data_IF_892766110577
#
_entry.id   IF_892766110577
#
_cell.length_a   1.000
_cell.length_b   1.000
_cell.length_c   1.000
_cell.angle_alpha   90.00
_cell.angle_beta   90.00
_cell.angle_gamma   90.00
#
_symmetry.space_group_name_H-M   'P 1'
#
loop_
_entity.id
_entity.type
_entity.pdbx_description
1 polymer ?
#
# COMPACT_ATOMS: atom_id res chain seq x y z
N UNK A 1 -19.50 26.68 2.70
CA UNK A 1 -19.67 25.34 3.30
C UNK A 1 -18.67 25.44 4.38
N UNK A 2 -18.71 25.49 5.70
CA UNK A 2 -17.86 24.92 6.74
C UNK A 2 -17.08 24.25 6.42
N UNK A 3 -16.07 23.89 7.10
CA UNK A 3 -14.86 23.22 7.32
C UNK A 3 -15.05 22.62 8.79
N UNK A 4 -14.78 21.29 8.80
CA UNK A 4 -15.09 20.86 10.28
C UNK A 4 -13.70 21.39 11.08
N UNK A 5 -13.79 21.46 12.41
CA UNK A 5 -12.83 21.35 13.29
C UNK A 5 -12.07 20.67 13.33
N UNK A 6 -10.79 20.70 14.40
CA UNK A 6 -9.75 20.10 14.44
C UNK A 6 -10.26 18.73 15.63
N UNK A 7 -11.01 18.98 16.52
CA UNK A 7 -12.12 18.48 17.38
C UNK A 7 -12.85 17.19 16.87
N UNK A 8 -13.82 17.58 16.18
CA UNK A 8 -14.49 17.35 15.16
C UNK A 8 -14.17 15.99 14.48
N UNK A 9 -12.72 16.26 13.87
CA UNK A 9 -11.97 15.41 12.85
C UNK A 9 -11.44 14.33 13.84
N UNK A 10 -10.56 14.49 15.49
CA UNK A 10 -10.27 13.38 16.19
C UNK A 10 -11.28 12.52 16.97
N UNK A 11 -13.16 13.11 17.01
CA UNK A 11 -14.10 12.52 17.41
C UNK A 11 -14.33 10.83 16.17
N UNK A 12 -14.08 11.55 14.73
CA UNK A 12 -14.37 10.35 13.32
C UNK A 12 -13.33 8.77 13.90
N UNK A 13 -14.48 8.19 13.57
CA UNK A 13 -14.23 6.58 13.79
C UNK A 13 -12.57 6.42 12.97
N UNK A 14 -11.20 6.12 13.08
CA UNK A 14 -10.28 5.62 12.95
C UNK A 14 -9.88 4.37 12.12
N UNK A 15 -11.31 3.62 12.35
CA UNK A 15 -11.35 2.38 11.84
C UNK A 15 -12.63 2.21 11.65
N UNK A 16 -13.03 1.55 10.14
CA UNK A 16 -14.10 0.93 9.78
C UNK A 16 -14.39 -0.60 9.51
N UNK A 17 -14.61 -1.25 10.09
CA UNK A 17 -15.00 -2.71 10.35
C UNK A 17 -15.01 -3.49 9.24
N UNK A 18 -15.75 -2.76 8.09
CA UNK A 18 -15.95 -3.17 6.75
C UNK A 18 -16.21 -1.95 5.72
N UNK A 19 -15.92 -1.63 4.67
CA UNK A 19 -15.83 -0.82 3.57
C UNK A 19 -16.42 -1.90 2.01
N UNK A 20 -17.55 -1.71 2.10
CA UNK A 20 -18.01 -2.20 0.32
C UNK A 20 -17.11 -1.75 -0.45
N UNK A 21 -16.62 -2.16 -1.56
CA UNK A 21 -15.81 -2.16 -2.79
C UNK A 21 -16.06 -1.25 -3.29
N UNK A 22 -17.47 -1.41 -3.83
CA UNK A 22 -18.24 -0.24 -4.62
C UNK A 22 -18.07 1.37 -3.81
N UNK A 23 -17.91 1.32 -2.22
CA UNK A 23 -17.19 2.71 -1.68
C UNK A 23 -15.84 2.63 -2.10
N UNK A 24 -15.50 2.07 -1.68
CA UNK A 24 -14.04 2.05 -1.78
C UNK A 24 -13.68 2.71 -3.34
N UNK A 25 -14.35 1.91 -4.21
CA UNK A 25 -14.00 2.04 -6.01
C UNK A 25 -14.22 3.78 -6.62
N UNK A 26 -15.84 4.37 -5.66
CA UNK A 26 -16.36 5.49 -5.72
C UNK A 26 -14.88 6.98 -5.35
N UNK A 27 -14.63 6.51 -4.05
CA UNK A 27 -13.77 7.39 -2.93
C UNK A 27 -12.38 7.28 -4.37
N UNK A 28 -11.73 5.92 -4.63
CA UNK A 28 -10.59 5.94 -5.43
C UNK A 28 -10.66 6.57 -6.42
N UNK A 29 -11.71 6.70 -7.42
CA UNK A 29 -11.66 7.28 -8.33
C UNK A 29 -12.14 8.69 -8.32
N UNK A 30 -12.97 9.07 -7.54
CA UNK A 30 -13.22 10.33 -6.99
C UNK A 30 -11.28 11.42 -6.66
N UNK A 31 -10.90 10.55 -5.87
CA UNK A 31 -9.36 11.26 -5.40
C UNK A 31 -8.58 11.18 -6.83
N UNK A 32 -8.32 10.20 -7.63
CA UNK A 32 -7.49 10.22 -8.79
C UNK A 32 -8.07 11.11 -9.70
N UNK A 33 -9.39 11.58 -10.24
CA UNK A 33 -9.81 12.55 -10.91
C UNK A 33 -9.89 14.08 -10.39
N UNK A 34 -9.72 14.65 -8.94
CA UNK A 34 -10.16 15.66 -8.41
C UNK A 34 -8.65 16.15 -8.29
N UNK A 35 -7.39 15.56 -7.85
CA UNK A 35 -6.36 16.24 -7.53
C UNK A 35 -5.49 16.35 -8.93
N UNK A 36 -5.23 17.70 -8.46
CA UNK A 36 -4.51 18.31 -9.66
C UNK A 36 -3.22 17.40 -10.31
N UNK A 37 -2.63 17.44 -11.46
CA UNK A 37 -1.65 16.55 -12.16
C UNK A 37 -0.76 16.93 -11.77
N UNK A 38 0.19 18.26 -11.16
CA UNK A 38 0.95 18.25 -10.28
C UNK A 38 1.43 17.84 -8.80
N UNK A 39 0.10 18.01 -8.38
CA UNK A 39 0.35 17.52 -6.69
C UNK A 39 -0.27 15.99 -6.77
N UNK A 40 -0.54 15.25 -7.52
CA UNK A 40 -1.19 13.92 -7.20
C UNK A 40 -0.21 12.98 -6.64
N UNK A 41 1.32 13.32 -7.19
CA UNK A 41 2.18 11.97 -6.62
C UNK A 41 2.56 12.19 -5.64
N UNK A 42 2.52 13.62 -4.73
CA UNK A 42 3.27 13.81 -3.34
C UNK A 42 2.13 13.84 -2.66
N UNK A 43 0.25 14.17 -3.27
CA UNK A 43 -0.56 13.65 -1.79
C UNK A 43 -0.87 11.86 -2.06
N UNK A 44 -0.71 11.58 -3.04
CA UNK A 44 -1.14 10.04 -2.92
C UNK A 44 0.40 9.41 -1.97
N UNK A 45 1.43 9.63 -2.32
CA UNK A 45 2.74 9.44 -1.41
C UNK A 45 2.40 9.28 -0.13
N UNK A 46 1.92 10.70 0.36
CA UNK A 46 1.62 11.28 1.58
C UNK A 46 0.55 9.94 2.32
N UNK A 47 -0.44 9.62 1.58
CA UNK A 47 -1.57 9.09 2.09
C UNK A 47 -1.33 7.51 1.97
N UNK A 48 -0.50 7.26 1.44
CA UNK A 48 0.10 5.82 1.25
C UNK A 48 0.95 5.57 2.30
N UNK A 49 2.09 6.51 3.00
CA UNK A 49 3.03 6.62 3.55
C UNK A 49 2.05 6.26 5.01
N UNK A 50 1.23 7.16 5.05
CA UNK A 50 0.51 7.35 6.45
C UNK A 50 -0.39 5.82 6.59
N UNK A 51 -0.98 4.89 5.46
CA UNK A 51 -1.45 3.88 6.01
C UNK A 51 -0.48 2.86 6.21
N UNK A 52 0.77 2.88 5.62
CA UNK A 52 1.55 2.06 6.17
C UNK A 52 2.54 2.07 7.40
N UNK A 53 2.03 3.21 8.05
CA UNK A 53 2.35 3.51 8.96
C UNK A 53 1.54 2.95 10.72
N UNK A 54 0.34 2.21 10.01
CA UNK A 54 -0.84 2.24 10.86
C UNK A 54 -0.66 0.49 10.91
N UNK A 55 0.30 0.03 10.52
CA UNK A 55 1.08 -1.88 10.61
C UNK A 55 1.76 -1.45 11.76
N UNK A 56 1.09 -2.74 12.56
CA UNK A 56 1.59 -2.61 13.80
C UNK A 56 2.92 -3.77 13.81
N UNK A 57 3.91 -3.46 14.64
CA UNK A 57 5.07 -4.40 14.54
C UNK A 57 5.50 -5.17 16.11
N UNK A 58 4.24 -5.18 16.58
CA UNK A 58 4.60 -5.77 18.17
C UNK A 58 4.40 -7.09 17.58
N UNK A 59 5.38 -7.65 18.64
CA UNK A 59 5.76 -9.40 18.43
C UNK A 59 6.26 -10.03 16.92
N UNK A 60 6.38 -9.08 16.24
CA UNK A 60 8.07 -9.32 15.02
C UNK A 60 8.85 -9.39 15.96
N UNK A 61 9.25 -11.12 15.68
CA UNK A 61 10.95 -11.14 16.00
C UNK A 61 11.65 -11.46 14.86
N UNK A 62 11.32 -12.44 13.74
CA UNK A 62 11.84 -12.82 12.62
C UNK A 62 11.51 -12.26 11.19
N UNK A 63 12.29 -12.40 10.24
CA UNK A 63 11.87 -12.15 9.08
C UNK A 63 10.17 -12.89 8.61
N UNK A 64 10.00 -13.99 9.31
CA UNK A 64 8.70 -14.90 8.84
C UNK A 64 7.60 -14.63 9.40
N UNK A 65 8.05 -13.39 10.62
CA UNK A 65 7.01 -12.99 11.85
C UNK A 65 6.56 -12.08 10.93
N UNK A 66 7.38 -11.15 10.15
CA UNK A 66 6.87 -9.83 9.47
C UNK A 66 6.46 -10.42 8.49
N UNK A 67 6.95 -11.16 7.39
CA UNK A 67 6.47 -11.69 6.27
C UNK A 67 4.84 -12.11 6.26
N UNK A 68 4.42 -12.58 7.29
CA UNK A 68 2.86 -13.33 7.81
C UNK A 68 2.12 -12.27 8.36
N UNK A 69 3.00 -11.38 8.95
CA UNK A 69 1.94 -10.05 9.63
C UNK A 69 2.08 -9.09 8.39
N UNK A 70 2.69 -9.24 7.84
CA UNK A 70 2.57 -7.60 5.91
C UNK A 70 1.67 -8.53 5.44
N UNK A 71 1.36 -10.14 5.04
CA UNK A 71 0.13 -10.55 3.85
C UNK A 71 -0.85 -10.43 5.43
N UNK A 72 -1.28 -10.62 6.69
CA UNK A 72 -2.56 -10.05 6.99
C UNK A 72 -2.93 -8.78 6.94
N UNK A 73 -1.95 -7.76 7.29
CA UNK A 73 -2.45 -6.10 7.50
C UNK A 73 -2.55 -6.07 6.08
N UNK A 74 -2.23 -7.04 4.71
CA UNK A 74 -2.70 -6.56 3.40
C UNK A 74 -4.13 -7.00 2.84
N UNK A 75 -4.39 -8.17 3.58
CA UNK A 75 -5.96 -8.99 3.36
C UNK A 75 -6.93 -8.14 4.28
N UNK A 76 -6.42 -8.03 5.71
CA UNK A 76 -7.55 -8.18 6.41
C UNK A 76 -7.56 -6.69 7.10
N UNK A 77 -6.21 -6.17 7.32
CA UNK A 77 -6.53 -4.57 8.12
C UNK A 77 -6.83 -3.34 7.00
N UNK A 78 -5.89 -3.69 5.58
CA UNK A 78 -6.00 -2.80 4.55
C UNK A 78 -7.06 -3.88 3.50
N UNK A 79 -7.18 -4.50 3.50
CA UNK A 79 -8.39 -5.33 2.99
C UNK A 79 -7.98 -5.31 1.08
N UNK A 80 -7.11 -4.46 0.62
CA UNK A 80 -6.78 -4.29 -0.59
C UNK A 80 -7.15 -5.47 -1.76
N UNK A 81 -6.20 -6.54 -1.14
CA UNK A 81 -6.11 -7.79 -2.55
C UNK A 81 -6.72 -8.93 -1.14
N UNK A 82 -7.17 -9.68 -1.42
CA UNK A 82 -7.82 -11.16 -1.56
C UNK A 82 -6.67 -12.36 -1.51
N UNK A 83 -5.52 -12.09 -1.89
CA UNK A 83 -4.31 -13.16 -2.06
C UNK A 83 -3.41 -12.32 -2.34
N UNK A 84 -2.51 -11.93 -1.01
CA UNK A 84 -1.05 -11.55 -0.97
C UNK A 84 -0.52 -12.69 -0.91
N UNK A 85 0.96 -12.25 -1.33
CA UNK A 85 1.62 -13.33 -1.26
C UNK A 85 3.40 -12.75 -1.24
N UNK A 86 3.84 -12.56 -0.29
CA UNK A 86 4.89 -11.82 0.16
C UNK A 86 6.38 -12.35 0.61
N UNK A 87 7.57 -12.20 -0.24
CA UNK A 87 8.50 -12.94 0.01
C UNK A 87 9.48 -12.23 -0.02
N UNK A 88 10.83 -12.35 0.55
CA UNK A 88 12.01 -11.82 0.28
C UNK A 88 13.18 -12.34 -0.25
N UNK A 89 13.93 -11.69 -0.65
CA UNK A 89 15.18 -12.20 -1.74
C UNK A 89 16.54 -12.19 -0.53
N UNK A 90 17.34 -13.61 -0.45
CA UNK A 90 18.26 -13.02 0.39
C UNK A 90 19.44 -13.09 0.14
N UNK A 91 20.60 -12.23 0.24
CA UNK A 91 22.08 -12.69 -0.38
C UNK A 91 22.81 -14.57 0.22
N UNK A 92 23.62 -14.74 -0.27
CA UNK A 92 24.81 -15.59 0.53
C UNK A 92 25.04 -15.93 1.52
N UNK A 93 25.10 -14.14 2.47
CA UNK A 93 25.03 -14.28 3.73
C UNK A 93 23.56 -14.47 4.52
N UNK A 94 22.76 -14.57 3.99
CA UNK A 94 21.28 -14.59 4.64
C UNK A 94 21.22 -13.33 4.74
N UNK A 95 21.36 -12.20 4.34
CA UNK A 95 20.75 -10.35 5.02
C UNK A 95 19.85 -10.42 3.41
N UNK A 96 19.02 -9.71 3.80
CA UNK A 96 17.67 -9.30 3.39
C UNK A 96 17.76 -8.31 1.97
N UNK A 97 18.17 -8.36 0.76
CA UNK A 97 18.32 -7.91 -0.28
C UNK A 97 16.65 -7.35 -0.76
N UNK A 98 15.96 -7.83 -0.93
CA UNK A 98 14.90 -7.56 -1.99
C UNK A 98 13.77 -7.90 -1.09
N UNK A 99 12.23 -6.92 -1.57
CA UNK A 99 11.25 -7.45 -1.01
C UNK A 99 9.99 -7.87 -2.17
N UNK A 100 9.59 -8.66 -2.05
CA UNK A 100 8.70 -8.77 -3.75
C UNK A 100 7.29 -9.61 -2.88
N UNK A 101 6.05 -8.25 -3.75
CA UNK A 101 4.75 -8.29 -3.06
C UNK A 101 4.20 -8.64 -4.53
N UNK A 102 3.50 -10.20 -4.43
CA UNK A 102 2.85 -10.47 -5.20
C UNK A 102 1.46 -10.03 -4.68
N UNK A 103 0.27 -9.38 -5.20
CA UNK A 103 -1.25 -9.01 -5.37
C UNK A 103 -1.85 -9.49 -6.35
N UNK A 104 -2.63 -10.74 -6.11
CA UNK A 104 -3.80 -11.36 -7.25
C UNK A 104 -5.12 -10.41 -6.27
N UNK A 105 -6.38 -9.72 -7.44
CA UNK A 105 -7.40 -9.59 -6.96
C UNK A 105 -7.03 -8.19 -6.33
N UNK A 106 -6.29 -7.30 -6.65
CA UNK A 106 -5.60 -5.63 -6.28
C UNK A 106 -7.15 -4.86 -6.58
N UNK A 107 -8.00 -4.54 -5.51
CA UNK A 107 -9.24 -3.27 -5.62
C UNK A 107 -8.16 -2.16 -6.54
N UNK A 108 -7.12 -1.62 -5.97
CA UNK A 108 -6.57 -0.50 -7.08
C UNK A 108 -6.60 -0.64 -8.60
N UNK A 109 -6.55 -2.09 -9.25
CA UNK A 109 -5.64 -2.38 -10.09
C UNK A 109 -7.05 -2.25 -10.67
N UNK A 110 -7.89 -2.95 -10.21
CA UNK A 110 -9.44 -2.83 -10.94
C UNK A 110 -9.86 -1.10 -11.07
N UNK A 111 -9.65 -0.62 -10.19
CA UNK A 111 -10.45 0.43 -10.24
C UNK A 111 -9.62 1.88 -10.91
N UNK A 112 -7.94 1.33 -11.06
CA UNK A 112 -7.14 2.30 -12.13
C UNK A 112 -7.42 1.97 -13.41
N UNK A 113 -7.57 0.71 -13.74
CA UNK A 113 -7.87 0.02 -14.80
C UNK A 113 -9.29 0.54 -15.06
N UNK A 114 -10.10 1.02 -14.65
CA UNK A 114 -11.43 1.77 -15.10
C UNK A 114 -11.41 2.79 -15.21
N UNK A 115 -10.39 3.61 -14.62
CA UNK A 115 -10.15 4.89 -14.99
C UNK A 115 -9.86 5.65 -15.67
N UNK A 116 -8.45 4.24 -16.49
CA UNK A 116 -7.81 4.55 -17.62
C UNK A 116 -8.81 4.46 -18.92
N UNK A 117 -10.02 3.32 -18.94
CA UNK A 117 -10.19 3.67 -20.35
C UNK A 117 -11.92 4.21 -20.19
N UNK A 118 -12.49 4.83 -19.27
CA UNK A 118 -13.46 6.09 -19.07
C UNK A 118 -12.55 7.70 -19.01
N UNK A 119 -11.46 7.95 -18.88
CA UNK A 119 -11.75 9.03 -18.42
C UNK A 119 -10.18 9.47 -19.43
N UNK A 120 -9.50 8.67 -19.95
CA UNK A 120 -8.45 8.82 -20.83
C UNK A 120 -6.76 9.44 -19.35
N UNK A 121 -7.13 9.09 -18.39
CA UNK A 121 -6.08 9.75 -17.29
C UNK A 121 -5.12 9.08 -17.03
N UNK A 122 -4.24 9.18 -16.37
CA UNK A 122 -2.99 8.48 -16.01
C UNK A 122 -3.19 8.07 -14.67
N UNK A 123 -3.72 6.73 -14.10
CA UNK A 123 -3.74 6.59 -12.78
C UNK A 123 -2.45 6.53 -11.79
N UNK A 124 -2.63 6.71 -10.77
CA UNK A 124 -1.34 6.12 -9.60
C UNK A 124 -1.77 5.56 -8.62
N UNK A 125 -0.97 4.38 -8.69
CA UNK A 125 -1.19 3.46 -7.21
C UNK A 125 -0.13 4.29 -6.25
N UNK A 126 -0.69 3.93 -4.70
CA UNK A 126 -0.65 4.58 -3.42
C UNK A 126 0.09 3.03 -3.26
N UNK A 127 0.23 1.42 -3.33
CA UNK A 127 0.77 0.24 -2.61
C UNK A 127 2.15 0.80 -2.60
N UNK A 128 2.49 0.56 -3.40
CA UNK A 128 4.15 0.97 -3.14
C UNK A 128 4.55 1.99 -1.96
N UNK A 129 3.85 3.15 -2.14
CA UNK A 129 4.37 3.96 -0.51
C UNK A 129 3.49 3.28 0.45
N UNK A 130 2.69 2.85 0.28
CA UNK A 130 2.06 1.92 1.93
C UNK A 130 3.41 0.64 2.62
N UNK A 131 3.73 0.36 1.21
CA UNK A 131 4.88 -1.08 1.88
C UNK A 131 6.32 0.13 2.29
N UNK A 132 6.55 1.06 1.70
CA UNK A 132 7.69 1.85 2.02
C UNK A 132 7.20 2.50 3.24
N UNK A 133 5.79 2.97 3.96
CA UNK A 133 5.42 3.10 5.38
C UNK A 133 5.64 1.97 6.24
N UNK A 134 5.40 0.80 5.71
CA UNK A 134 5.62 -0.57 6.55
C UNK A 134 6.83 -0.75 6.73
N UNK A 135 7.81 -0.46 5.89
CA UNK A 135 9.20 -1.24 6.22
C UNK A 135 10.03 -0.30 6.85
N UNK A 136 9.48 1.12 6.78
CA UNK A 136 10.22 2.39 7.73
C UNK A 136 9.85 2.29 9.07
N UNK A 137 8.69 1.29 9.65
CA UNK A 137 8.68 0.75 10.99
C UNK A 137 9.82 -0.63 11.50
N UNK A 138 10.17 -0.91 10.55
CA UNK A 138 10.54 -2.58 10.78
C UNK A 138 12.57 -2.03 10.49
N UNK A 139 12.75 -1.33 10.09
CA UNK A 139 13.94 -1.04 8.88
C UNK A 139 15.01 -1.37 10.09
N UNK A 140 14.71 -0.73 11.39
CA UNK A 140 15.90 -0.75 12.17
C UNK A 140 15.94 -2.17 12.73
N UNK A 141 15.43 -2.80 13.21
CA UNK A 141 15.26 -4.29 13.54
C UNK A 141 15.81 -5.13 12.63
N UNK A 142 15.51 -5.11 11.25
CA UNK A 142 16.17 -6.03 10.11
C UNK A 142 17.30 -5.45 9.52
N UNK A 143 17.21 -4.63 9.87
CA UNK A 143 19.11 -3.70 9.37
C UNK A 143 18.90 -3.01 7.90
N UNK A 144 17.53 -3.03 7.81
CA UNK A 144 17.05 -2.31 5.91
C UNK A 144 17.82 -1.05 5.92
N UNK A 145 18.36 -0.91 4.36
CA UNK A 145 19.17 0.42 3.89
C UNK A 145 18.89 0.58 2.72
N UNK A 146 18.89 1.97 2.46
CA UNK A 146 18.33 2.52 1.14
C UNK A 146 17.41 2.18 0.29
N UNK A 147 16.49 1.57 0.77
CA UNK A 147 15.06 1.34 0.68
C UNK A 147 13.87 2.29 -0.31
N UNK A 148 14.17 1.07 -1.40
CA UNK A 148 13.27 2.02 -2.87
C UNK A 148 12.56 1.25 -3.11
N UNK A 149 11.66 1.37 -4.07
CA UNK A 149 10.71 0.65 -4.97
C UNK A 149 11.49 0.89 -6.15
N UNK A 150 11.60 -0.98 -6.74
CA UNK A 150 12.15 -0.67 -8.16
C UNK A 150 11.13 -0.56 -9.20
N UNK A 151 10.07 -1.32 -8.77
CA UNK A 151 9.23 -1.34 -10.10
C UNK A 151 8.06 -2.16 -10.01
N UNK A 152 7.16 -2.21 -11.06
CA UNK A 152 5.47 -3.11 -10.87
C UNK A 152 5.71 -3.89 -12.55
N UNK A 153 5.55 -5.55 -12.52
CA UNK A 153 5.07 -6.36 -13.24
C UNK A 153 3.20 -6.39 -13.29
N UNK A 154 3.01 -6.11 -14.43
CA UNK A 154 1.71 -6.04 -13.93
C UNK A 154 1.60 -7.60 -14.90
N UNK A 155 0.31 -8.51 -14.38
CA UNK A 155 -0.04 -9.34 -14.70
C UNK A 155 -1.58 -9.45 -15.23
N UNK A 156 -2.37 -10.70 -15.02
CA UNK A 156 -3.97 -10.02 -15.73
C UNK A 156 -4.59 -8.92 -14.77
N UNK A 157 -5.88 -8.83 -15.08
CA UNK A 157 -6.64 -8.01 -14.48
C UNK A 157 -6.68 -7.84 -13.00
N UNK A 158 -6.83 -6.96 -12.32
CA UNK A 158 -6.07 -7.27 -10.31
C UNK A 158 -4.76 -7.76 -9.82
N UNK A 159 -3.91 -8.55 -10.90
CA UNK A 159 -2.80 -8.59 -10.63
C UNK A 159 -1.85 -7.90 -10.71
N UNK A 160 -1.06 -7.64 -10.08
CA UNK A 160 0.42 -6.81 -9.99
C UNK A 160 1.81 -7.63 -8.86
N UNK A 161 2.99 -7.56 -9.20
CA UNK A 161 4.23 -7.95 -8.47
C UNK A 161 5.01 -7.03 -8.62
N UNK A 162 5.39 -6.41 -7.32
CA UNK A 162 6.03 -5.41 -6.85
C UNK A 162 7.08 -5.46 -6.09
N UNK A 163 8.62 -4.79 -6.55
CA UNK A 163 9.33 -4.95 -5.97
C UNK A 163 10.04 -4.13 -5.17
N UNK A 164 10.80 -4.25 -3.80
CA UNK A 164 11.68 -3.04 -3.05
C UNK A 164 13.38 -3.55 -3.06
N UNK A 165 14.09 -2.40 -3.19
CA UNK A 165 15.14 -3.09 -2.42
C UNK A 165 15.65 -2.78 -1.22
N UNK A 166 15.93 -3.40 -0.33
CA UNK A 166 16.43 -3.69 1.40
C UNK A 166 17.19 -2.92 1.67
N UNK A 167 18.48 -2.97 0.69
CA UNK A 167 20.51 -2.86 0.69
C UNK A 167 20.45 -1.75 0.16
#
# INVERSE_FOLDING_TARGET
MGSLTKEEINKLPTQFETVPYSTFFKLWYAIQKGLPSDKKGEILTKIGRTIGREFDEEGIETIDDFLTRLQQFLEQNWAITDNAKVEVIKDGNGDVMKLIAKQDSCKMCYANTYYRFHDSGTPSCMFPQVIMGVLSKVKNKFGFKNMRYEGIQKGGVGECTMTWNLK
#
